data_IF_286274518946
#
_entry.id   IF_286274518946
#
_cell.length_a   1.000
_cell.length_b   1.000
_cell.length_c   1.000
_cell.angle_alpha   90.00
_cell.angle_beta   90.00
_cell.angle_gamma   90.00
#
_symmetry.space_group_name_H-M   'P 1'
#
loop_
_entity.id
_entity.type
_entity.pdbx_description
1 polymer ?
#
# COMPACT_ATOMS: atom_id res chain seq x y z
N UNK A 1 10.68 7.11 13.17
CA UNK A 1 9.47 7.48 13.82
C UNK A 1 8.71 6.01 14.25
N UNK A 2 8.30 5.83 15.36
CA UNK A 2 7.68 4.65 15.79
C UNK A 2 6.68 4.11 15.15
N UNK A 3 6.35 3.45 14.00
CA UNK A 3 5.11 3.49 13.49
C UNK A 3 4.49 2.51 14.00
N UNK A 4 4.51 1.93 14.90
CA UNK A 4 3.93 0.97 15.88
C UNK A 4 2.98 2.23 17.25
N UNK A 5 2.85 3.40 16.94
CA UNK A 5 2.17 4.25 17.67
C UNK A 5 0.89 4.55 16.71
N UNK A 6 1.01 3.90 15.66
CA UNK A 6 -0.41 4.14 15.10
C UNK A 6 -1.55 3.49 15.60
N UNK A 7 -2.21 4.24 16.06
CA UNK A 7 -3.75 3.54 16.73
C UNK A 7 -4.69 3.55 16.23
N UNK A 8 -5.71 2.60 16.02
CA UNK A 8 -6.96 1.78 15.11
C UNK A 8 -7.76 1.64 16.51
N UNK A 9 -9.35 2.16 16.22
CA UNK A 9 -10.55 1.98 16.83
C UNK A 9 -11.45 1.45 16.17
N UNK A 10 -11.56 0.54 15.08
CA UNK A 10 -12.74 0.25 14.39
C UNK A 10 -12.00 -0.76 13.20
N UNK A 11 -12.38 -1.54 12.93
CA UNK A 11 -12.10 -1.92 11.75
C UNK A 11 -12.68 -2.01 10.37
N UNK A 12 -13.20 -0.26 10.44
CA UNK A 12 -13.62 0.06 8.92
C UNK A 12 -12.77 0.42 8.30
N UNK A 13 -13.16 0.65 7.17
CA UNK A 13 -12.28 0.46 5.96
C UNK A 13 -12.32 2.43 5.98
N UNK A 14 -10.90 2.71 5.63
CA UNK A 14 -10.72 4.25 5.40
C UNK A 14 -11.28 4.77 4.24
N UNK A 15 -11.75 6.10 4.07
CA UNK A 15 -12.13 6.53 3.24
C UNK A 15 -11.87 6.47 1.82
N UNK A 16 -10.25 6.67 1.93
CA UNK A 16 -9.58 5.88 0.65
C UNK A 16 -9.66 4.54 -0.10
N UNK A 17 -10.05 3.70 0.64
CA UNK A 17 -10.33 2.24 0.21
C UNK A 17 -11.86 2.56 -1.21
N UNK A 18 -12.61 3.52 -1.10
CA UNK A 18 -13.73 3.71 -2.04
C UNK A 18 -13.01 3.95 -3.46
N UNK A 19 -12.19 4.70 -3.40
CA UNK A 19 -11.64 4.84 -4.67
C UNK A 19 -10.29 3.81 -4.92
N UNK A 20 -9.90 3.37 -4.06
CA UNK A 20 -8.60 2.16 -4.28
C UNK A 20 -9.12 1.20 -4.50
N UNK A 21 -9.83 0.70 -4.02
CA UNK A 21 -10.87 -0.65 -4.05
C UNK A 21 -10.65 -1.45 -5.37
N UNK A 22 -11.51 -0.89 -6.18
CA UNK A 22 -11.73 -1.39 -7.70
C UNK A 22 -10.83 -1.64 -8.64
N UNK A 23 -10.07 -0.09 -8.66
CA UNK A 23 -8.99 -0.35 -9.67
C UNK A 23 -7.94 -1.56 -8.66
N UNK A 24 -7.70 -1.54 -7.62
CA UNK A 24 -6.91 -2.49 -7.10
C UNK A 24 -7.18 -3.96 -7.16
N UNK A 25 -8.28 -4.53 -7.01
CA UNK A 25 -8.90 -5.64 -7.30
C UNK A 25 -8.78 -6.20 -8.82
N UNK A 26 -9.25 -5.33 -10.15
CA UNK A 26 -8.97 -5.52 -10.74
C UNK A 26 -7.79 -5.46 -11.80
N UNK A 27 -6.46 -5.15 -11.37
CA UNK A 27 -5.04 -5.04 -11.06
C UNK A 27 -4.68 -6.52 -10.93
N UNK A 28 -4.94 -6.86 -9.55
CA UNK A 28 -4.58 -8.16 -8.87
C UNK A 28 -5.91 -9.35 -9.82
N UNK A 29 -6.71 -9.19 -10.33
CA UNK A 29 -7.08 -10.22 -11.08
C UNK A 29 -6.88 -10.58 -12.45
N UNK A 30 -6.22 -9.27 -12.73
CA UNK A 30 -5.73 -9.84 -14.77
C UNK A 30 -4.59 -10.37 -14.28
N UNK A 31 -3.29 -9.96 -13.14
CA UNK A 31 -2.55 -10.20 -12.90
C UNK A 31 -2.38 -12.02 -12.69
N UNK A 32 -3.50 -12.17 -11.79
CA UNK A 32 -3.11 -13.91 -11.60
C UNK A 32 -3.90 -14.86 -12.64
N UNK A 33 -5.23 -14.38 -13.41
CA UNK A 33 -5.68 -15.01 -14.28
C UNK A 33 -6.69 -16.47 -13.69
N UNK A 34 -6.35 -17.19 -14.06
CA UNK A 34 -6.84 -18.57 -13.45
C UNK A 34 -6.06 -19.63 -11.86
N UNK A 35 -4.92 -18.79 -11.64
CA UNK A 35 -3.73 -19.53 -11.14
C UNK A 35 -4.61 -19.46 -9.71
N UNK A 36 -4.31 -20.51 -9.30
CA UNK A 36 -4.85 -21.23 -7.71
C UNK A 36 -3.81 -21.55 -6.76
N UNK A 37 -3.19 -21.25 -5.55
CA UNK A 37 -3.80 -20.12 -4.78
C UNK A 37 -3.87 -19.26 -5.02
N UNK A 38 -4.78 -18.14 -4.74
CA UNK A 38 -4.11 -16.42 -5.30
C UNK A 38 -3.37 -16.15 -3.67
N UNK A 39 -2.03 -16.06 -3.66
CA UNK A 39 -1.41 -15.73 -2.09
C UNK A 39 -1.11 -14.50 -2.90
N UNK A 40 -2.01 -13.17 -1.75
CA UNK A 40 -1.48 -11.98 -1.80
C UNK A 40 -0.73 -11.87 -0.12
N UNK A 41 0.14 -11.06 -0.01
CA UNK A 41 0.78 -10.35 1.26
C UNK A 41 0.13 -8.81 1.22
N UNK A 42 -0.50 -8.22 2.14
CA UNK A 42 -0.94 -7.10 2.55
C UNK A 42 -0.21 -6.19 3.58
N UNK A 43 0.92 -5.37 3.23
CA UNK A 43 2.38 -4.88 4.14
C UNK A 43 1.64 -3.25 4.30
N UNK A 44 1.13 -2.92 5.76
CA UNK A 44 0.41 -2.31 6.20
C UNK A 44 -0.77 -2.22 6.01
N UNK A 45 -1.28 -3.58 6.37
CA UNK A 45 -2.77 -4.11 6.34
C UNK A 45 -3.57 -3.47 7.36
N UNK A 46 -3.37 -2.47 8.49
CA UNK A 46 -3.64 -1.48 9.28
C UNK A 46 -4.67 -2.38 10.05
N UNK A 47 -6.30 -2.32 10.28
CA UNK A 47 -7.21 -3.24 11.03
C UNK A 47 -7.78 -4.01 9.95
N UNK A 48 -7.51 -4.61 8.89
CA UNK A 48 -7.18 -5.56 8.20
C UNK A 48 -8.55 -5.46 7.08
N UNK A 49 -9.25 -4.04 7.22
CA UNK A 49 -10.62 -3.99 6.14
C UNK A 49 -10.53 -3.85 4.51
N UNK A 50 -8.55 -4.38 3.92
CA UNK A 50 -8.62 -4.14 2.62
C UNK A 50 -8.47 -5.73 2.21
N UNK A 51 -7.59 -6.43 3.46
CA UNK A 51 -7.35 -7.89 3.58
C UNK A 51 -8.61 -8.59 3.23
N UNK A 52 -9.37 -8.63 4.05
CA UNK A 52 -11.14 -8.70 4.40
C UNK A 52 -11.65 -8.77 3.07
N UNK A 53 -11.64 -7.93 2.41
CA UNK A 53 -12.22 -7.37 0.96
C UNK A 53 -11.35 -8.30 -0.17
N UNK A 54 -10.36 -8.69 -0.15
CA UNK A 54 -9.38 -9.69 -0.97
C UNK A 54 -9.89 -10.94 -0.46
N UNK A 55 -10.15 -11.42 0.47
CA UNK A 55 -10.43 -12.76 0.75
C UNK A 55 -11.52 -13.04 0.86
N UNK A 56 -12.65 -11.99 0.98
CA UNK A 56 -13.65 -12.34 -0.23
C UNK A 56 -14.11 -12.34 -1.49
N UNK A 57 -13.05 -12.32 -2.13
CA UNK A 57 -12.68 -12.69 -3.64
C UNK A 57 -11.70 -13.70 -3.35
N UNK A 58 -12.00 -14.63 -2.86
CA UNK A 58 -11.12 -15.77 -2.82
C UNK A 58 -10.03 -15.77 -2.95
N UNK A 59 -9.14 -14.60 -2.32
CA UNK A 59 -7.54 -14.60 -2.26
C UNK A 59 -7.40 -15.57 -0.50
N UNK A 60 -6.24 -15.92 -0.81
CA UNK A 60 -5.32 -16.06 0.42
C UNK A 60 -4.53 -14.83 0.54
N UNK A 61 -4.73 -14.17 1.81
CA UNK A 61 -4.41 -12.98 2.02
C UNK A 61 -3.08 -13.25 3.43
N UNK A 62 -1.87 -12.47 3.53
CA UNK A 62 -1.12 -12.46 5.07
C UNK A 62 -1.67 -11.07 5.18
N UNK A 63 -2.25 -10.87 6.32
CA UNK A 63 -1.53 -8.62 6.81
C UNK A 63 -0.31 -8.78 7.98
N UNK A 64 0.35 -7.71 7.63
CA UNK A 64 1.15 -7.21 8.22
C UNK A 64 1.15 -5.76 8.63
N UNK A 65 1.20 -5.29 9.77
CA UNK A 65 1.39 -3.87 10.15
C UNK A 65 1.66 -3.68 12.23
N UNK A 66 2.62 -2.19 11.62
CA UNK A 66 3.56 -2.48 13.30
C UNK A 66 2.82 -1.63 13.84
N UNK A 67 0.93 -1.30 13.96
CA UNK A 67 0.35 -1.15 15.14
C UNK A 67 -0.28 -2.47 15.82
N UNK A 68 0.08 -2.49 16.77
CA UNK A 68 -0.85 -3.69 17.51
C UNK A 68 -1.72 -3.46 17.74
N UNK A 69 -2.50 -2.22 18.05
CA UNK A 69 -3.93 -2.14 17.64
C UNK A 69 -4.71 -2.65 16.49
N UNK A 70 -3.91 -2.11 15.90
CA UNK A 70 -4.64 -2.35 14.02
C UNK A 70 -4.57 -4.19 14.14
N UNK A 71 -3.59 -4.90 14.41
CA UNK A 71 -3.31 -6.46 14.22
C UNK A 71 -4.45 -6.91 15.48
N UNK A 72 -4.69 -6.56 16.19
CA UNK A 72 -5.77 -7.15 17.73
C UNK A 72 -7.04 -7.08 17.27
N UNK A 73 -7.49 -5.60 16.52
CA UNK A 73 -8.71 -5.49 15.63
C UNK A 73 -9.33 -6.80 14.57
N UNK A 74 -7.87 -6.40 13.37
CA UNK A 74 -7.59 -7.22 12.40
C UNK A 74 -8.22 -8.69 12.71
N UNK A 75 -7.52 -9.46 14.01
CA UNK A 75 -7.66 -10.61 14.23
C UNK A 75 -9.02 -11.12 14.76
N UNK A 76 -9.36 -10.12 15.66
CA UNK A 76 -10.61 -10.50 16.38
C UNK A 76 -12.07 -10.26 14.98
N UNK A 77 -11.78 -9.32 13.66
CA UNK A 77 -12.79 -8.91 12.81
C UNK A 77 -13.10 -9.98 11.78
N UNK A 78 -11.93 -10.77 11.83
CA UNK A 78 -11.53 -11.54 10.48
C UNK A 78 -10.87 -12.81 10.81
N UNK A 79 -11.15 -13.51 11.52
CA UNK A 79 -10.21 -15.25 11.75
C UNK A 79 -9.63 -16.09 11.12
N UNK A 80 -10.48 -15.47 10.17
CA UNK A 80 -10.06 -16.46 9.15
C UNK A 80 -8.94 -16.07 7.95
N UNK A 81 -8.08 -14.64 8.55
CA UNK A 81 -7.28 -13.76 7.60
C UNK A 81 -6.17 -14.29 9.01
N UNK A 82 -4.82 -14.50 8.24
CA UNK A 82 -3.61 -14.34 8.95
C UNK A 82 -3.01 -13.21 9.33
N UNK A 83 -2.97 -12.29 10.21
CA UNK A 83 -2.54 -11.31 10.64
C UNK A 83 -1.26 -11.79 11.71
N UNK A 84 0.01 -10.61 11.60
CA UNK A 84 0.92 -10.23 12.22
C UNK A 84 1.31 -8.98 12.31
N UNK A 85 1.94 -8.59 13.64
CA UNK A 85 2.94 -7.44 13.72
C UNK A 85 3.81 -7.54 13.14
N UNK A 86 4.40 -6.42 12.55
CA UNK A 86 5.71 -6.54 11.65
C UNK A 86 6.11 -5.07 10.97
N UNK A 87 7.42 -5.08 10.59
CA UNK A 87 7.34 -3.78 10.12
C UNK A 87 8.11 -4.18 8.88
N UNK A 88 8.81 -3.16 7.68
CA UNK A 88 9.60 -2.98 7.38
C UNK A 88 11.23 -3.24 7.41
N UNK A 89 11.33 -3.06 8.54
CA UNK A 89 12.39 -3.30 9.21
C UNK A 89 13.55 -4.61 9.40
N UNK A 90 11.96 -5.53 9.96
CA UNK A 90 12.32 -6.95 9.66
C UNK A 90 12.33 -7.72 8.53
N UNK A 91 13.38 -8.86 8.53
CA UNK A 91 13.10 -10.12 7.14
C UNK A 91 11.57 -10.62 7.03
N UNK A 92 11.27 -10.44 6.44
CA UNK A 92 9.54 -10.25 5.79
C UNK A 92 9.34 -11.84 5.08
N UNK A 93 10.32 -11.78 4.16
CA UNK A 93 10.63 -12.66 3.42
C UNK A 93 10.54 -14.03 3.67
N UNK A 94 11.86 -14.00 4.67
CA UNK A 94 12.52 -15.13 5.73
C UNK A 94 11.50 -15.12 7.02
N UNK A 95 10.98 -14.27 7.36
CA UNK A 95 9.76 -14.81 8.09
C UNK A 95 7.96 -15.60 7.39
N UNK A 96 7.53 -15.08 6.42
CA UNK A 96 6.81 -15.68 5.77
C UNK A 96 6.26 -15.87 4.57
N UNK A 97 7.91 -15.87 3.82
CA UNK A 97 8.27 -16.63 2.40
C UNK A 97 7.86 -15.54 1.50
N UNK A 98 7.47 -16.11 0.17
CA UNK A 98 7.23 -15.21 -0.67
C UNK A 98 5.35 -15.67 -1.54
N UNK A 99 5.36 -14.61 -2.37
CA UNK A 99 3.75 -14.33 -2.09
C UNK A 99 3.74 -14.07 -3.77
N UNK A 100 2.21 -14.18 -4.84
CA UNK A 100 2.43 -14.46 -5.86
C UNK A 100 1.84 -12.49 -6.25
N UNK A 101 1.33 -11.72 -5.30
CA UNK A 101 1.18 -10.37 -5.46
C UNK A 101 1.70 -9.90 -4.25
N UNK A 102 1.64 -8.20 -3.58
CA UNK A 102 2.05 -7.58 -2.33
C UNK A 102 1.43 -6.49 -2.76
N UNK A 103 0.39 -6.29 -1.59
CA UNK A 103 -0.28 -4.82 -1.66
C UNK A 103 0.40 -4.27 -0.75
N UNK A 104 0.14 -2.88 -0.65
CA UNK A 104 0.61 -1.66 0.13
C UNK A 104 -0.27 -0.19 0.16
N UNK A 105 -1.26 -0.32 0.56
CA UNK A 105 -2.26 0.90 0.17
C UNK A 105 -1.84 1.95 1.11
N UNK A 106 -1.40 3.27 0.86
CA UNK A 106 -1.30 4.44 1.43
C UNK A 106 -0.28 4.00 2.61
N UNK A 107 0.38 3.66 2.36
CA UNK A 107 1.72 3.08 3.15
C UNK A 107 3.10 3.94 3.23
N UNK A 108 3.35 3.97 2.02
CA UNK A 108 5.17 4.58 1.62
C UNK A 108 5.07 5.67 1.95
N UNK A 109 4.02 6.73 2.45
CA UNK A 109 3.93 7.77 2.33
C UNK A 109 4.50 8.46 3.94
N UNK A 110 4.45 7.05 4.76
CA UNK A 110 4.40 7.29 5.86
C UNK A 110 5.80 6.73 6.23
N UNK A 111 6.56 5.98 5.65
CA UNK A 111 7.60 5.38 5.78
C UNK A 111 8.51 6.22 5.98
N UNK A 112 10.15 6.19 6.61
CA UNK A 112 10.75 7.04 6.91
C UNK A 112 11.97 6.28 5.96
N UNK A 113 12.38 5.13 5.60
CA UNK A 113 13.24 4.74 5.22
C UNK A 113 12.83 4.01 3.22
N UNK A 114 12.09 4.26 2.64
CA UNK A 114 11.51 3.79 1.52
C UNK A 114 12.42 2.72 0.52
N UNK A 115 13.70 3.05 0.50
CA UNK A 115 14.74 2.09 -0.25
C UNK A 115 14.24 0.69 0.56
N UNK A 116 14.64 0.66 1.72
CA UNK A 116 14.23 -0.47 2.78
C UNK A 116 12.90 -0.69 2.65
N UNK A 117 11.52 -0.30 2.57
CA UNK A 117 10.52 -0.46 2.31
C UNK A 117 10.62 -1.24 1.11
N UNK A 118 10.71 -0.93 -0.16
CA UNK A 118 10.76 -0.81 -1.58
C UNK A 118 11.68 -2.51 -1.70
N UNK A 119 12.75 -2.49 -0.99
CA UNK A 119 13.39 -3.78 -1.02
C UNK A 119 12.85 -4.59 -0.55
N UNK A 120 11.96 -4.72 1.00
CA UNK A 120 11.16 -6.14 1.47
C UNK A 120 10.16 -6.07 0.90
N UNK A 121 9.18 -5.36 -0.35
CA UNK A 121 8.29 -5.39 -0.90
C UNK A 121 8.99 -6.46 -1.99
N UNK A 122 9.99 -6.18 -2.52
CA UNK A 122 10.31 -7.08 -3.52
C UNK A 122 10.81 -8.09 -3.07
N UNK A 123 11.74 -8.55 -1.91
CA UNK A 123 11.58 -9.65 -0.91
C UNK A 123 10.66 -10.63 -1.27
N UNK A 124 9.72 -10.29 -0.91
CA UNK A 124 8.56 -10.68 -0.55
C UNK A 124 7.72 -11.27 -1.77
N UNK A 125 8.29 -10.89 -2.92
CA UNK A 125 7.64 -11.49 -4.49
C UNK A 125 8.21 -12.64 -4.61
N UNK A 126 7.50 -13.51 -5.22
CA UNK A 126 7.80 -14.70 -6.65
C UNK A 126 8.40 -13.36 -7.64
N UNK A 127 9.48 -14.21 -8.54
CA UNK A 127 9.74 -14.03 -9.57
C UNK A 127 8.59 -13.67 -10.89
N UNK A 128 8.47 -12.54 -11.84
CA UNK A 128 7.69 -12.61 -12.60
C UNK A 128 6.45 -12.07 -11.91
N UNK A 129 6.26 -11.67 -10.47
CA UNK A 129 4.90 -11.16 -9.77
C UNK A 129 5.06 -9.96 -9.62
N UNK A 130 3.66 -8.90 -8.75
CA UNK A 130 3.18 -7.72 -9.45
C UNK A 130 3.58 -7.49 -7.98
N UNK A 131 4.34 -6.10 -7.14
CA UNK A 131 3.68 -5.56 -6.57
C UNK A 131 2.45 -3.94 -7.03
N UNK A 132 1.72 -4.17 -6.12
CA UNK A 132 0.55 -3.09 -6.06
C UNK A 132 0.42 -2.15 -4.89
N UNK A 133 1.33 -1.24 -4.99
CA UNK A 133 1.46 0.39 -4.07
C UNK A 133 0.64 1.48 -4.55
N UNK A 134 0.10 1.82 -3.69
CA UNK A 134 -0.67 3.00 -3.48
C UNK A 134 -0.20 4.27 -2.86
N UNK A 135 -0.10 5.62 -2.56
CA UNK A 135 -0.04 6.71 -1.81
C UNK A 135 -0.38 7.77 -2.70
N UNK A 136 -0.93 9.41 -1.52
CA UNK A 136 -1.69 10.03 -1.99
C UNK A 136 -0.56 10.74 -3.26
N UNK A 137 -1.29 11.24 -4.43
CA UNK A 137 -0.69 11.68 -6.08
C UNK A 137 -0.26 13.66 -5.43
N UNK A 138 0.98 13.62 -5.77
CA UNK A 138 1.61 14.77 -5.47
C UNK A 138 2.29 15.10 -6.90
N UNK A 139 1.02 15.59 -7.98
CA UNK A 139 1.71 16.07 -9.76
C UNK A 139 1.36 17.91 -9.43
N UNK A 140 2.04 18.21 -10.45
CA UNK A 140 2.54 19.87 -10.43
C UNK A 140 1.00 20.31 -10.92
N UNK A 141 0.19 19.93 -11.52
CA UNK A 141 -1.05 20.84 -11.52
C UNK A 141 -1.82 20.75 -10.32
N UNK A 142 -1.85 19.44 -9.37
CA UNK A 142 -2.53 19.17 -7.82
C UNK A 142 -2.20 20.48 -7.19
N UNK A 143 -0.77 19.88 -6.79
CA UNK A 143 0.45 20.93 -6.13
C UNK A 143 -0.49 22.29 -6.74
N UNK A 144 0.16 22.93 -7.75
CA UNK A 144 -0.20 24.30 -8.16
C UNK A 144 -1.25 24.52 -7.88
N UNK A 145 -2.37 24.38 -8.01
CA UNK A 145 -4.26 24.55 -7.38
C UNK A 145 -4.21 24.41 -5.64
N UNK A 146 -3.30 23.33 -5.06
CA UNK A 146 -3.52 23.60 -3.65
C UNK A 146 -2.69 25.27 -3.66
N UNK A 147 -1.55 25.40 -3.79
CA UNK A 147 -0.54 26.91 -3.51
C UNK A 147 -1.49 27.71 -3.89
N UNK A 148 -2.28 27.86 -5.15
CA UNK A 148 -3.31 28.91 -5.49
C UNK A 148 -4.34 29.01 -4.82
N UNK A 149 -4.74 28.34 -3.74
CA UNK A 149 -6.00 27.92 -3.40
C UNK A 149 -5.87 28.66 -2.29
N UNK A 150 -4.62 28.72 -1.60
CA UNK A 150 -4.59 28.83 -0.34
C UNK A 150 -4.50 27.51 0.90
N UNK A 151 -4.54 26.51 -0.10
CA UNK A 151 -5.09 25.06 1.21
C UNK A 151 -3.77 24.11 1.18
N UNK A 152 -2.44 24.75 1.43
CA UNK A 152 -1.20 24.02 1.75
C UNK A 152 -1.65 23.29 3.51
N UNK A 153 -1.96 24.41 4.29
CA UNK A 153 -1.96 23.54 5.64
C UNK A 153 -3.23 22.77 6.20
N UNK A 154 -4.41 23.28 5.13
CA UNK A 154 -5.32 21.83 4.99
C UNK A 154 -4.50 20.43 4.50
N UNK A 155 -3.84 20.48 3.47
CA UNK A 155 -3.91 19.59 2.61
C UNK A 155 -2.48 18.60 3.61
N UNK A 156 -1.91 19.95 4.44
CA UNK A 156 -0.36 18.54 4.28
C UNK A 156 -0.96 18.41 5.50
N UNK A 157 -1.20 19.34 6.69
CA UNK A 157 -1.64 18.60 7.88
C UNK A 157 -1.09 18.40 9.04
N UNK A 158 0.26 19.40 9.25
CA UNK A 158 1.45 19.61 9.67
C UNK A 158 1.26 19.29 11.37
N UNK A 159 -0.01 19.29 12.07
CA UNK A 159 -0.47 18.79 13.61
C UNK A 159 -0.70 17.46 13.23
N UNK A 160 -1.07 17.05 12.53
CA UNK A 160 -1.20 15.19 12.22
C UNK A 160 0.01 14.11 12.30
N UNK A 161 -0.19 13.79 14.04
CA UNK A 161 0.92 12.46 14.71
C UNK A 161 0.91 11.53 13.38
N UNK A 162 2.14 11.07 13.32
CA UNK A 162 2.22 9.96 12.21
C UNK A 162 1.93 10.15 11.42
N UNK A 163 1.03 11.52 10.64
CA UNK A 163 0.92 11.69 9.21
C UNK A 163 2.24 11.53 7.98
N UNK A 164 1.56 11.87 7.07
CA UNK A 164 2.67 11.98 5.39
C UNK A 164 3.92 12.73 5.66
N UNK A 165 4.89 11.59 6.07
CA UNK A 165 6.29 12.02 5.69
C UNK A 165 7.23 12.63 4.77
N UNK A 166 6.39 11.95 3.32
CA UNK A 166 7.11 11.67 1.76
C UNK A 166 5.85 11.45 1.20
N UNK A 167 5.98 12.60 0.34
CA UNK A 167 4.98 13.64 -0.73
C UNK A 167 5.60 12.92 -2.43
N UNK A 168 4.76 11.47 -3.01
CA UNK A 168 5.21 11.20 -3.92
C UNK A 168 4.76 11.81 -5.35
N UNK A 169 5.65 11.61 -6.29
CA UNK A 169 4.76 11.98 -7.62
C UNK A 169 5.35 10.40 -8.71
N UNK A 170 4.53 10.06 -9.54
CA UNK A 170 5.21 8.63 -10.74
C UNK A 170 5.81 8.96 -10.89
N UNK A 171 7.04 10.16 -10.81
CA UNK A 171 8.69 10.33 -11.16
C UNK A 171 9.68 9.61 -9.87
N UNK A 172 8.73 10.09 -8.91
CA UNK A 172 9.67 9.84 -7.79
C UNK A 172 9.72 8.23 -7.02
N UNK A 173 8.37 7.91 -7.38
CA UNK A 173 7.68 6.82 -6.51
C UNK A 173 8.37 5.42 -7.95
N UNK A 174 8.05 5.81 -9.17
CA UNK A 174 8.84 4.94 -9.72
C UNK A 174 10.60 4.42 -9.87
N UNK A 175 11.45 6.07 -9.66
CA UNK A 175 12.82 5.71 -9.61
C UNK A 175 12.99 4.63 -8.29
N UNK A 176 11.99 4.96 -7.39
CA UNK A 176 12.38 4.52 -5.80
C UNK A 176 12.27 2.77 -5.96
N UNK A 177 11.01 2.73 -7.06
CA UNK A 177 10.74 0.90 -7.44
C UNK A 177 11.81 0.66 -8.66
N UNK A 178 12.51 0.77 -9.19
CA UNK A 178 13.44 0.99 -10.39
C UNK A 178 14.96 0.77 -9.86
N UNK A 179 14.67 1.55 -8.72
CA UNK A 179 16.21 1.10 -7.74
C UNK A 179 16.06 0.07 -6.97
N UNK A 180 15.00 -0.47 -6.36
CA UNK A 180 14.55 -1.92 -5.79
C UNK A 180 14.65 -3.11 -6.85
N UNK A 181 15.00 -2.70 -7.85
CA UNK A 181 15.19 -3.71 -9.42
C UNK A 181 13.87 -4.31 -10.09
N UNK A 182 12.44 -3.29 -9.78
CA UNK A 182 11.41 -3.60 -10.02
C UNK A 182 11.41 -3.19 -11.62
N UNK A 183 10.44 -4.02 -12.79
CA UNK A 183 10.37 -2.92 -13.97
C UNK A 183 9.03 -3.21 -14.59
N UNK A 184 8.84 -2.87 -15.41
CA UNK A 184 7.22 -2.19 -15.96
C UNK A 184 6.61 -1.58 -15.13
N UNK A 185 7.27 -0.46 -14.67
CA UNK A 185 6.12 0.34 -13.79
C UNK A 185 5.12 1.08 -14.32
N UNK A 186 3.91 0.85 -14.16
CA UNK A 186 2.68 1.46 -14.24
C UNK A 186 2.22 2.05 -13.46
N UNK A 187 1.24 3.35 -13.12
CA UNK A 187 0.71 4.16 -12.80
C UNK A 187 -0.18 4.28 -12.83
N UNK A 188 -1.83 4.60 -12.30
CA UNK A 188 -3.18 4.93 -11.77
C UNK A 188 -3.13 5.76 -11.48
N UNK A 189 -4.62 6.98 -11.49
CA UNK A 189 -4.66 7.91 -11.04
C UNK A 189 -5.91 7.72 -10.56
N UNK A 190 -6.23 7.77 -9.24
CA UNK A 190 -7.63 7.32 -8.89
C UNK A 190 -8.23 8.79 -8.00
N UNK A 191 -9.14 8.73 -7.89
CA UNK A 191 -10.14 9.34 -6.96
C UNK A 191 -11.06 10.83 -7.38
N UNK A 192 -10.50 11.14 -8.44
CA UNK A 192 -10.90 12.17 -9.42
C UNK A 192 -10.30 12.25 -10.77
N UNK A 193 -10.52 12.98 -11.59
CA UNK A 193 -9.99 13.44 -12.82
C UNK A 193 -8.23 13.55 -12.95
N UNK A 194 -7.48 12.85 -13.67
CA UNK A 194 -6.24 12.56 -14.08
C UNK A 194 -4.96 14.00 -13.50
N UNK A 195 -5.17 15.12 -13.43
CA UNK A 195 -4.09 15.88 -13.47
C UNK A 195 -4.44 16.17 -11.77
N UNK A 196 -5.40 16.04 -11.22
CA UNK A 196 -5.78 16.45 -9.44
C UNK A 196 -6.11 15.23 -9.01
N UNK A 197 -5.90 14.01 -9.43
CA UNK A 197 -6.17 12.69 -9.17
C UNK A 197 -5.41 12.78 -7.15
N UNK A 198 -6.56 12.15 -6.65
CA UNK A 198 -6.64 11.85 -4.79
C UNK A 198 -5.23 11.02 -4.70
N UNK A 199 -4.91 9.40 -4.88
CA UNK A 199 -3.57 9.18 -4.66
C UNK A 199 -3.68 8.33 -6.43
N UNK A 200 -2.70 8.15 -6.56
CA UNK A 200 -1.79 7.35 -7.47
C UNK A 200 -1.49 5.36 -7.00
N UNK A 201 -1.77 4.75 -7.79
CA UNK A 201 -1.35 3.67 -7.46
C UNK A 201 -0.32 2.83 -8.75
N UNK A 202 0.66 2.54 -8.28
CA UNK A 202 1.84 1.91 -8.86
C UNK A 202 2.28 0.61 -9.06
N UNK A 203 1.61 0.00 -10.40
CA UNK A 203 2.31 -1.55 -10.53
C UNK A 203 3.38 -2.04 -11.24
N UNK A 204 3.89 -2.39 -10.47
CA UNK A 204 5.85 -2.91 -10.42
C UNK A 204 6.16 -4.38 -10.33
N UNK A 205 6.36 -4.97 -11.89
CA UNK A 205 6.72 -6.24 -11.78
C UNK A 205 7.98 -6.65 -11.02
N UNK A 206 8.46 -7.94 -10.40
CA UNK A 206 9.42 -8.40 -10.10
C UNK A 206 10.05 -9.05 -11.55
N UNK A 207 11.06 -9.09 -12.15
CA UNK A 207 11.67 -9.85 -13.20
C UNK A 207 11.48 -11.55 -12.87
N UNK A 208 11.70 -12.26 -14.24
CA UNK A 208 11.78 -13.55 -13.72
C UNK A 208 13.08 -14.34 -13.47
#
# INVERSE_FOLDING_TARGET
MDASRYSYTSPEASHTHAYLWEPTLQVLLSSFGNSQPRRVFDLGCGSGAFANKLAAQGFEVHGVDPSLSGIEIARKAYPEISFDVGSTEEDLAGRFGKFQAVTSLEVVEHVYAPRQFAARVFDLLEPGRIAVISTPYHGYWKNLAIALLNKSDWHHTALWDNGHIKFWSTKTLGQLLAEAGFQDVKFLRVGRIPPLAKSMIAIARKPK
#
